data_IF_040532559274
#
_entry.id   IF_040532559274
#
_cell.length_a   1.000
_cell.length_b   1.000
_cell.length_c   1.000
_cell.angle_alpha   90.00
_cell.angle_beta   90.00
_cell.angle_gamma   90.00
#
_symmetry.space_group_name_H-M   'P 1'
#
loop_
_entity.id
_entity.type
_entity.pdbx_description
1 polymer ?
#
# COMPACT_ATOMS: atom_id res chain seq x y z
N UNK A 1 57.70 2.92 76.64
CA UNK A 1 57.67 1.40 76.48
C UNK A 1 56.55 2.41 75.55
N UNK A 2 56.78 2.16 73.82
CA UNK A 2 55.54 1.80 72.58
C UNK A 2 54.36 2.17 72.99
N UNK A 3 54.09 3.38 71.99
CA UNK A 3 53.90 3.39 70.33
C UNK A 3 52.47 2.93 70.07
N UNK A 4 51.45 3.18 69.81
CA UNK A 4 51.55 5.04 69.00
C UNK A 4 49.85 4.86 67.88
N UNK A 5 50.38 5.14 67.02
CA UNK A 5 49.09 6.03 65.63
C UNK A 5 47.55 6.08 66.11
N UNK A 6 46.92 7.11 65.80
CA UNK A 6 47.20 7.48 64.36
C UNK A 6 45.95 8.49 64.47
N UNK A 7 46.01 9.96 63.57
CA UNK A 7 45.44 10.27 62.94
C UNK A 7 43.66 11.11 63.53
N UNK A 8 43.69 12.43 63.50
CA UNK A 8 42.74 13.26 63.52
C UNK A 8 41.24 12.97 62.87
N UNK A 9 40.28 13.18 64.09
CA UNK A 9 38.71 13.05 63.66
C UNK A 9 38.26 14.48 64.31
N UNK A 10 37.64 15.06 63.17
CA UNK A 10 37.07 16.63 62.66
C UNK A 10 35.84 16.28 61.78
N UNK A 11 34.96 15.82 62.47
CA UNK A 11 33.25 17.03 62.26
C UNK A 11 33.13 17.33 60.73
N UNK A 12 32.17 16.68 60.41
CA UNK A 12 30.43 17.33 59.74
C UNK A 12 30.56 18.00 58.67
N UNK A 13 30.63 17.85 57.18
CA UNK A 13 28.46 17.83 57.25
C UNK A 13 28.74 17.28 55.51
N UNK A 14 27.86 16.20 55.60
CA UNK A 14 26.20 15.98 54.97
C UNK A 14 25.75 17.14 54.21
N UNK A 15 25.97 16.46 52.46
CA UNK A 15 24.98 16.57 51.73
C UNK A 15 24.63 15.48 50.69
N UNK A 16 23.38 14.89 50.97
CA UNK A 16 23.03 14.00 50.76
C UNK A 16 22.57 14.45 49.65
N UNK A 17 22.94 13.92 48.28
CA UNK A 17 22.08 14.65 47.04
C UNK A 17 21.77 12.96 46.69
N UNK A 18 20.59 13.06 46.26
CA UNK A 18 19.63 12.25 45.82
C UNK A 18 19.51 11.86 44.68
N UNK A 19 20.03 10.25 44.78
CA UNK A 19 19.68 9.58 43.28
C UNK A 19 18.36 9.69 42.75
N UNK A 20 18.49 10.53 41.90
CA UNK A 20 17.29 10.91 41.24
C UNK A 20 17.69 9.60 40.01
N UNK A 21 17.14 8.39 40.13
CA UNK A 21 16.98 7.40 38.99
C UNK A 21 16.49 8.08 37.53
N UNK A 22 17.29 7.80 36.89
CA UNK A 22 16.69 8.36 35.16
C UNK A 22 16.25 7.53 35.12
N UNK A 23 15.00 7.50 35.03
CA UNK A 23 14.44 6.75 34.16
C UNK A 23 14.05 6.99 32.90
N UNK A 24 15.12 5.94 31.96
CA UNK A 24 15.28 6.04 30.67
C UNK A 24 13.69 5.31 29.88
N UNK A 25 12.46 5.96 30.46
CA UNK A 25 11.19 5.39 29.57
C UNK A 25 11.79 6.28 28.42
N UNK A 26 12.46 5.56 27.40
CA UNK A 26 12.38 5.69 25.91
C UNK A 26 10.90 6.13 25.78
N UNK A 27 10.03 6.64 25.02
CA UNK A 27 9.06 7.02 24.60
C UNK A 27 8.74 6.02 23.39
N UNK A 28 8.04 5.16 23.29
CA UNK A 28 7.33 3.97 22.19
C UNK A 28 6.51 5.30 21.38
N UNK A 29 6.72 4.86 20.20
CA UNK A 29 5.72 5.48 19.51
C UNK A 29 6.09 7.23 19.07
N UNK A 30 7.08 7.46 18.00
CA UNK A 30 6.60 8.50 16.84
C UNK A 30 7.75 8.65 16.05
N UNK A 31 7.30 7.38 15.61
CA UNK A 31 7.93 7.33 13.49
C UNK A 31 7.09 8.68 13.18
N UNK A 32 8.22 9.60 12.57
CA UNK A 32 7.22 10.24 12.01
C UNK A 32 6.68 10.00 10.37
N UNK A 33 5.85 10.22 10.08
CA UNK A 33 5.02 9.66 8.98
C UNK A 33 5.67 9.77 7.77
N UNK A 34 6.35 10.73 7.28
CA UNK A 34 7.26 11.08 6.48
C UNK A 34 8.08 9.64 6.35
N UNK A 35 8.36 9.85 7.69
CA UNK A 35 10.22 8.09 7.80
C UNK A 35 9.59 6.77 7.76
N UNK A 36 7.84 6.84 7.83
CA UNK A 36 7.22 5.67 7.48
C UNK A 36 6.49 5.33 6.82
N UNK A 37 6.62 6.61 6.17
CA UNK A 37 5.90 6.29 4.02
C UNK A 37 7.26 6.39 3.74
N UNK A 38 8.22 6.57 3.80
CA UNK A 38 9.71 6.81 3.83
C UNK A 38 9.79 5.10 3.43
N UNK A 39 10.13 4.26 4.39
CA UNK A 39 10.52 2.92 4.68
C UNK A 39 9.45 1.76 4.12
N UNK A 40 8.20 2.58 4.11
CA UNK A 40 7.15 1.72 3.48
C UNK A 40 7.40 1.80 2.04
N UNK A 41 7.79 2.67 1.32
CA UNK A 41 8.40 2.94 0.02
C UNK A 41 9.36 2.23 -0.73
N UNK A 42 10.56 2.27 0.70
CA UNK A 42 11.79 1.41 0.52
C UNK A 42 11.29 0.00 0.23
N UNK A 43 10.10 -0.65 1.04
CA UNK A 43 9.65 -2.05 0.71
C UNK A 43 8.89 -2.13 -0.79
N UNK A 44 9.30 -1.41 -1.38
CA UNK A 44 7.96 -1.54 -2.88
C UNK A 44 6.50 -0.68 -2.45
N UNK A 45 6.13 0.36 -1.06
CA UNK A 45 5.39 1.13 -0.92
C UNK A 45 3.88 0.29 -0.91
N UNK A 46 3.89 -0.57 -0.36
CA UNK A 46 2.53 -1.26 0.01
C UNK A 46 1.68 -2.33 -1.05
N UNK A 47 2.16 -2.06 -2.31
CA UNK A 47 1.66 -2.58 -3.62
C UNK A 47 2.28 -3.82 -3.88
N UNK A 48 1.56 -4.87 -3.26
CA UNK A 48 1.96 -6.49 -2.90
C UNK A 48 1.26 -6.94 -3.49
N UNK A 49 1.43 -7.76 -4.58
CA UNK A 49 0.67 -9.55 -4.74
C UNK A 49 -0.23 -9.68 -3.37
N UNK A 50 0.00 -9.52 -2.73
CA UNK A 50 -0.71 -10.23 -0.85
C UNK A 50 -1.73 -9.56 -0.97
N UNK A 51 -1.49 -8.23 -1.05
CA UNK A 51 -2.77 -7.25 -1.01
C UNK A 51 -4.35 -7.31 -2.32
N UNK A 52 -3.42 -7.77 -3.22
CA UNK A 52 -4.47 -8.11 -4.26
C UNK A 52 -5.17 -9.07 -4.01
N UNK A 53 -4.39 -10.20 -3.84
CA UNK A 53 -4.89 -11.49 -3.06
C UNK A 53 -5.84 -11.83 -1.87
N UNK A 54 -5.34 -11.21 -0.92
CA UNK A 54 -6.09 -11.44 0.00
C UNK A 54 -7.64 -10.04 0.01
N UNK A 55 -7.69 -9.13 -0.52
CA UNK A 55 -8.55 -8.10 -1.38
C UNK A 55 -9.50 -9.26 -1.54
N UNK A 56 -9.45 -9.34 -2.84
CA UNK A 56 -10.41 -10.75 -3.94
C UNK A 56 -10.16 -11.91 -2.72
N UNK A 57 -9.74 -12.15 -2.39
CA UNK A 57 -9.95 -13.40 -1.43
C UNK A 57 -11.18 -13.07 -0.05
N UNK A 58 -11.29 -11.74 0.31
CA UNK A 58 -12.56 -11.24 0.90
C UNK A 58 -13.37 -11.00 0.44
N UNK A 59 -13.23 -10.27 -1.00
CA UNK A 59 -14.74 -10.04 -2.14
C UNK A 59 -15.38 -11.18 -2.15
N UNK A 60 -14.94 -12.73 -2.52
CA UNK A 60 -14.73 -13.48 -3.16
C UNK A 60 -15.85 -14.49 -1.61
N UNK A 61 -15.17 -13.81 -0.28
CA UNK A 61 -15.84 -14.81 0.63
C UNK A 61 -17.43 -13.75 1.21
N UNK A 62 -17.00 -12.73 0.76
CA UNK A 62 -18.18 -11.33 1.06
C UNK A 62 -19.60 -11.89 -0.03
N UNK A 63 -19.59 -12.06 -1.43
CA UNK A 63 -20.52 -12.47 -2.40
C UNK A 63 -20.78 -14.20 -1.99
N UNK A 64 -19.83 -14.87 -1.71
CA UNK A 64 -20.25 -16.55 -1.40
C UNK A 64 -19.73 -16.76 -2.98
N UNK A 65 -18.66 -16.45 -3.97
CA UNK A 65 -18.56 -16.97 -4.75
C UNK A 65 -16.89 -17.64 -5.22
N UNK A 66 -16.49 -18.50 -6.28
CA UNK A 66 -15.43 -18.68 -6.34
C UNK A 66 -14.70 -17.31 -7.65
N UNK A 67 -15.65 -16.28 -8.39
CA UNK A 67 -14.69 -15.81 -9.34
C UNK A 67 -15.91 -14.67 -8.93
N UNK A 68 -14.94 -13.26 -9.20
CA UNK A 68 -15.44 -11.76 -9.20
C UNK A 68 -15.39 -11.15 -10.50
N UNK A 69 -16.36 -10.73 -11.12
CA UNK A 69 -16.70 -9.57 -12.42
C UNK A 69 -16.16 -8.60 -12.11
N UNK A 70 -15.41 -7.59 -12.69
CA UNK A 70 -14.84 -6.24 -11.85
C UNK A 70 -14.94 -5.75 -13.10
N UNK A 71 -14.84 -4.06 -12.70
CA UNK A 71 -14.61 -3.37 -14.01
C UNK A 71 -13.41 -2.16 -13.51
N UNK A 72 -13.37 -2.00 -12.10
CA UNK A 72 -11.89 -1.59 -12.41
C UNK A 72 -10.87 -2.25 -10.91
N UNK A 73 -9.83 -2.19 -10.63
CA UNK A 73 -8.83 -2.30 -9.42
C UNK A 73 -7.75 -1.14 -9.49
N UNK A 74 -7.74 -0.64 -8.42
CA UNK A 74 -7.03 0.70 -8.64
C UNK A 74 -6.09 0.41 -6.52
N UNK A 75 -4.93 -0.05 -7.03
CA UNK A 75 -4.18 -0.06 -6.01
C UNK A 75 -3.04 1.02 -5.46
N UNK A 76 -3.13 1.72 -4.38
CA UNK A 76 -2.02 2.32 -3.69
C UNK A 76 -1.07 2.18 -3.29
N UNK A 77 -0.30 3.25 -2.84
CA UNK A 77 1.14 2.80 -2.21
C UNK A 77 0.60 2.70 -0.44
N UNK A 78 -0.39 3.27 -0.19
CA UNK A 78 -0.75 3.03 1.33
C UNK A 78 -1.25 1.91 1.85
N UNK A 79 -1.04 0.72 0.67
CA UNK A 79 -1.48 -0.74 1.38
C UNK A 79 -2.96 -0.76 1.04
N UNK A 80 -3.59 -0.41 0.15
CA UNK A 80 -4.89 0.16 -0.09
C UNK A 80 -5.60 -0.60 -1.53
N UNK A 81 -6.19 -0.96 -1.68
CA UNK A 81 -6.94 -1.90 -2.84
C UNK A 81 -8.41 -0.97 -3.04
N UNK A 82 -8.84 -0.50 -4.26
CA UNK A 82 -10.21 -0.29 -4.66
C UNK A 82 -10.68 -1.39 -5.35
N UNK A 83 -12.04 -1.74 -5.48
CA UNK A 83 -12.35 -2.84 -6.98
C UNK A 83 -14.03 -2.42 -6.79
N UNK A 84 -14.19 -1.75 -7.90
CA UNK A 84 -15.38 -2.19 -8.42
C UNK A 84 -16.11 -3.24 -8.92
N UNK A 85 -17.09 -3.58 -8.23
CA UNK A 85 -17.36 -5.33 -8.78
C UNK A 85 -18.49 -5.23 -9.15
N UNK A 86 -19.17 -6.13 -9.94
CA UNK A 86 -20.70 -6.33 -10.52
C UNK A 86 -21.05 -7.06 -9.42
N UNK A 87 -22.05 -6.29 -9.08
CA UNK A 87 -22.74 -7.66 -7.81
C UNK A 87 -23.29 -8.85 -8.70
N UNK A 88 -22.80 -10.51 -8.38
CA UNK A 88 -23.26 -11.30 -8.89
C UNK A 88 -24.81 -12.02 -8.89
N UNK A 89 -25.27 -11.48 -7.72
CA UNK A 89 -27.05 -11.25 -7.69
C UNK A 89 -27.65 -10.49 -8.85
N UNK A 90 -26.88 -9.29 -8.84
CA UNK A 90 -27.71 -7.81 -9.56
C UNK A 90 -26.57 -7.96 -10.31
N UNK A 91 -26.63 -8.56 -11.93
CA UNK A 91 -25.50 -8.32 -12.87
C UNK A 91 -25.61 -6.58 -13.57
N UNK A 92 -26.86 -5.84 -13.32
CA UNK A 92 -27.06 -4.54 -13.93
C UNK A 92 -26.43 -3.37 -13.04
N UNK A 93 -25.66 -4.02 -12.03
CA UNK A 93 -25.69 -3.38 -10.70
C UNK A 93 -23.84 -3.12 -10.40
N UNK A 94 -23.09 -2.07 -9.94
CA UNK A 94 -21.97 -2.16 -9.64
C UNK A 94 -22.00 -1.57 -7.83
N UNK A 95 -20.73 -2.28 -7.23
CA UNK A 95 -20.53 -2.07 -5.60
C UNK A 95 -19.16 -1.63 -5.85
N UNK A 96 -18.85 -0.54 -5.15
CA UNK A 96 -17.10 -0.22 -5.01
C UNK A 96 -16.43 -1.12 -3.57
N UNK A 97 -15.98 -1.36 -3.51
CA UNK A 97 -14.69 -1.40 -2.05
C UNK A 97 -14.11 -1.02 -1.87
N UNK A 98 -13.26 -1.04 -1.05
CA UNK A 98 -11.79 -0.82 -0.28
C UNK A 98 -11.52 -1.55 0.76
N UNK A 99 -10.07 -1.72 0.25
CA UNK A 99 -9.25 -2.88 0.97
C UNK A 99 -8.52 -2.17 1.41
N UNK A 100 -8.28 -2.24 3.03
CA UNK A 100 -6.77 -1.76 3.60
C UNK A 100 -5.65 -2.34 4.30
N UNK A 101 -5.58 -3.91 3.27
CA UNK A 101 -4.84 -4.66 3.78
C UNK A 101 -5.08 -5.56 4.88
N UNK A 102 -5.76 -5.17 5.73
CA UNK A 102 -6.12 -5.96 6.58
C UNK A 102 -7.79 -6.54 6.42
N UNK A 103 -8.93 -5.62 6.12
CA UNK A 103 -10.25 -5.70 6.62
C UNK A 103 -10.75 -4.76 4.73
N UNK A 104 -12.09 -5.52 4.41
CA UNK A 104 -13.04 -5.50 3.87
C UNK A 104 -13.77 -4.09 4.07
N UNK A 105 -13.92 -3.06 3.65
CA UNK A 105 -14.78 -2.17 3.88
C UNK A 105 -16.21 -2.58 2.91
N UNK A 106 -17.20 -1.83 3.82
CA UNK A 106 -18.63 -1.94 3.57
C UNK A 106 -18.93 -1.37 1.78
N UNK A 107 -19.69 -1.98 1.20
CA UNK A 107 -20.14 -1.85 -0.40
C UNK A 107 -20.83 -0.20 -0.37
N UNK A 108 -20.38 0.12 -1.18
CA UNK A 108 -20.85 1.39 -1.57
C UNK A 108 -21.55 1.83 -3.12
N UNK A 109 -22.60 1.51 -3.49
CA UNK A 109 -23.17 1.12 -4.87
C UNK A 109 -22.67 2.92 -5.85
N UNK A 110 -22.38 1.81 -6.65
CA UNK A 110 -22.02 2.82 -8.03
C UNK A 110 -23.25 3.06 -8.88
N UNK A 111 -23.76 4.14 -8.84
CA UNK A 111 -24.01 5.06 -10.25
C UNK A 111 -23.74 4.46 -11.91
N UNK A 112 -24.18 3.22 -12.56
CA UNK A 112 -24.45 3.35 -13.54
C UNK A 112 -25.67 4.11 -14.76
N UNK A 113 -24.72 3.85 -15.52
CA UNK A 113 -25.94 4.57 -16.58
C UNK A 113 -26.79 3.23 -17.51
N UNK A 114 -27.58 3.50 -17.60
CA UNK A 114 -28.83 2.09 -18.60
C UNK A 114 -28.13 2.08 -19.63
N UNK A 115 -27.35 2.95 -20.14
CA UNK A 115 -26.69 2.77 -21.49
C UNK A 115 -25.55 1.92 -21.34
N UNK A 116 -25.39 1.55 -20.14
CA UNK A 116 -23.78 1.24 -20.14
C UNK A 116 -23.85 -0.40 -20.38
N UNK A 117 -22.97 -0.81 -21.18
CA UNK A 117 -22.58 -2.10 -21.58
C UNK A 117 -21.67 -2.46 -20.08
N UNK A 118 -21.91 -3.41 -19.10
CA UNK A 118 -21.41 -3.81 -18.10
C UNK A 118 -20.58 -4.89 -18.61
N UNK A 119 -21.40 -5.79 -19.21
CA UNK A 119 -20.49 -7.04 -19.56
C UNK A 119 -19.55 -6.51 -20.90
N UNK A 120 -19.42 -5.72 -21.95
CA UNK A 120 -18.22 -5.36 -22.11
C UNK A 120 -16.89 -4.69 -21.12
N UNK A 121 -17.12 -4.12 -20.30
CA UNK A 121 -16.42 -3.35 -19.61
C UNK A 121 -15.92 -4.49 -18.33
N UNK A 122 -16.76 -5.41 -18.19
CA UNK A 122 -16.13 -6.39 -16.84
C UNK A 122 -14.81 -7.34 -17.13
N UNK A 123 -14.07 -7.47 -16.26
CA UNK A 123 -13.04 -8.96 -16.57
C UNK A 123 -12.97 -9.63 -14.89
N UNK A 124 -11.76 -10.59 -14.85
CA UNK A 124 -11.72 -11.39 -13.68
C UNK A 124 -10.54 -10.93 -13.80
N UNK A 125 -9.67 -11.69 -13.01
CA UNK A 125 -8.59 -11.35 -12.04
C UNK A 125 -7.91 -12.61 -12.82
N UNK A 126 -8.07 -13.32 -13.39
CA UNK A 126 -7.75 -14.75 -14.12
C UNK A 126 -7.15 -13.90 -15.68
N UNK A 127 -7.91 -12.92 -15.83
CA UNK A 127 -7.95 -12.41 -17.84
C UNK A 127 -6.92 -11.26 -17.49
N UNK A 128 -5.94 -11.34 -16.35
CA UNK A 128 -4.86 -10.13 -15.92
C UNK A 128 -3.85 -10.93 -14.76
N UNK A 129 -2.85 -11.68 -15.50
CA UNK A 129 -2.37 -12.58 -14.75
C UNK A 129 -1.28 -11.48 -14.37
N UNK A 130 -0.94 -10.52 -14.94
CA UNK A 130 0.36 -9.60 -14.01
C UNK A 130 0.12 -8.92 -12.32
N UNK A 131 -1.40 -8.99 -12.18
CA UNK A 131 -1.25 -8.81 -10.92
C UNK A 131 -1.35 -10.09 -10.11
N UNK A 132 -1.00 -11.08 -10.45
CA UNK A 132 -0.27 -12.19 -9.31
C UNK A 132 1.44 -11.85 -9.46
N UNK A 133 1.86 -10.87 -9.80
CA UNK A 133 3.18 -10.32 -9.61
C UNK A 133 3.29 -8.81 -9.56
N UNK A 134 2.02 -8.05 -8.94
CA UNK A 134 2.10 -7.07 -8.86
C UNK A 134 3.41 -6.22 -8.55
N UNK A 135 4.63 -6.51 -7.73
CA UNK A 135 6.39 -5.98 -7.02
C UNK A 135 6.40 -5.97 -8.69
N UNK A 136 7.05 -6.98 -9.83
CA UNK A 136 7.25 -7.06 -10.83
C UNK A 136 6.67 -5.57 -11.52
N UNK A 137 5.29 -5.55 -11.66
CA UNK A 137 4.71 -4.14 -12.58
C UNK A 137 5.33 -3.33 -12.11
N UNK A 138 5.62 -2.62 -10.35
CA UNK A 138 6.04 -1.44 -9.89
C UNK A 138 7.95 -1.52 -10.54
N UNK A 139 8.27 -2.38 -10.42
CA UNK A 139 9.95 -2.38 -10.47
C UNK A 139 10.09 -2.46 -11.77
N UNK A 140 9.48 -2.50 -13.36
CA UNK A 140 9.49 -2.87 -14.52
C UNK A 140 8.61 -1.42 -15.08
N UNK A 141 7.56 -0.49 -14.34
CA UNK A 141 7.13 0.76 -14.54
C UNK A 141 8.48 1.34 -14.19
N UNK A 142 9.48 1.57 -12.93
CA UNK A 142 10.35 2.17 -12.43
C UNK A 142 11.16 2.33 -13.68
N UNK A 143 11.73 1.10 -14.31
CA UNK A 143 12.68 0.80 -14.85
C UNK A 143 11.73 1.31 -16.27
N UNK A 144 11.09 1.58 -16.78
CA UNK A 144 10.19 2.51 -18.49
C UNK A 144 10.11 3.48 -18.14
N UNK A 145 10.52 4.13 -16.51
CA UNK A 145 9.95 5.63 -16.71
C UNK A 145 10.29 6.51 -16.73
N UNK A 146 11.93 6.21 -17.24
CA UNK A 146 13.04 7.31 -16.97
C UNK A 146 13.00 8.32 -16.13
N UNK A 147 12.38 8.22 -14.87
CA UNK A 147 12.36 9.08 -13.59
C UNK A 147 13.27 9.07 -13.59
N UNK A 148 14.36 10.04 -12.74
CA UNK A 148 14.76 10.18 -11.28
C UNK A 148 14.31 10.13 -10.25
N UNK A 149 14.54 9.91 -9.22
CA UNK A 149 13.78 9.75 -8.21
C UNK A 149 12.36 9.52 -8.46
N UNK A 150 11.94 8.55 -9.30
CA UNK A 150 10.61 8.18 -9.61
C UNK A 150 10.36 7.33 -8.86
N UNK A 151 9.42 7.27 -8.58
CA UNK A 151 8.12 6.74 -7.43
C UNK A 151 6.69 6.23 -7.99
N UNK A 152 6.32 4.68 -7.50
CA UNK A 152 4.89 4.75 -8.62
C UNK A 152 3.74 5.04 -6.90
N UNK A 153 3.14 5.82 -7.70
CA UNK A 153 1.79 6.61 -7.15
C UNK A 153 0.35 5.91 -6.95
N UNK A 154 0.39 4.88 -8.07
CA UNK A 154 -0.94 3.79 -8.57
C UNK A 154 -0.63 3.22 -9.39
N UNK A 155 -1.51 1.96 -8.92
CA UNK A 155 -1.71 0.99 -10.61
C UNK A 155 -3.30 0.58 -10.68
N UNK A 156 -3.57 0.79 -11.75
CA UNK A 156 -5.17 1.04 -12.22
C UNK A 156 -5.36 -0.14 -13.08
N UNK A 157 -6.02 -0.62 -13.08
CA UNK A 157 -6.54 -1.56 -14.04
C UNK A 157 -8.04 -1.81 -14.89
N UNK A 158 -8.33 -1.48 -15.60
CA UNK A 158 -9.61 -1.31 -16.57
C UNK A 158 -9.57 -1.54 -17.57
N UNK A 159 -10.88 -2.04 -18.37
CA UNK A 159 -11.39 -2.65 -19.63
C UNK A 159 -11.65 -1.08 -20.63
N UNK A 160 -11.42 -0.83 -21.36
CA UNK A 160 -11.91 0.34 -22.45
C UNK A 160 -11.97 -1.00 -23.91
N UNK A 161 -10.59 -0.99 -24.56
CA UNK A 161 -11.40 -1.91 -25.61
C UNK A 161 -10.29 -3.14 -25.06
N UNK A 162 -9.58 -3.19 -24.87
CA UNK A 162 -8.69 -4.47 -23.84
C UNK A 162 -8.34 -4.20 -22.72
N UNK A 163 -8.09 -5.23 -21.33
CA UNK A 163 -7.74 -5.03 -20.04
C UNK A 163 -6.45 -4.57 -20.34
N UNK A 164 -6.53 -3.84 -19.63
CA UNK A 164 -5.13 -3.11 -19.05
C UNK A 164 -4.49 -2.90 -18.13
N UNK A 165 -3.31 -2.94 -17.21
CA UNK A 165 -2.47 -2.37 -15.94
C UNK A 165 -2.03 -1.24 -16.42
N UNK A 166 -2.33 0.13 -15.94
CA UNK A 166 -1.68 1.41 -16.39
C UNK A 166 -0.81 1.61 -14.74
N UNK A 167 0.57 1.88 -14.86
CA UNK A 167 1.62 1.71 -13.60
C UNK A 167 1.62 3.87 -13.78
N UNK A 168 1.23 4.59 -12.51
CA UNK A 168 1.65 5.83 -12.67
C UNK A 168 2.87 5.89 -11.89
N UNK A 169 3.92 6.42 -12.63
CA UNK A 169 5.19 7.24 -12.04
C UNK A 169 5.26 8.50 -12.16
N UNK A 170 5.59 9.27 -10.47
CA UNK A 170 5.73 10.34 -10.64
C UNK A 170 7.29 10.87 -9.86
N UNK A 171 7.85 12.01 -10.42
CA UNK A 171 9.10 12.60 -9.25
C UNK A 171 8.87 13.91 -8.82
N UNK A 172 8.81 15.00 -8.50
CA UNK A 172 8.80 16.05 -8.09
C UNK A 172 8.66 17.18 -8.93
N UNK A 173 8.97 16.81 -10.48
CA UNK A 173 8.78 17.45 -11.64
C UNK A 173 8.18 17.06 -12.45
N UNK A 174 8.12 15.49 -12.83
CA UNK A 174 7.38 14.99 -13.93
C UNK A 174 6.57 13.90 -13.56
N UNK A 175 5.75 12.98 -14.37
CA UNK A 175 5.02 12.27 -14.57
C UNK A 175 4.72 11.30 -16.02
N UNK A 176 4.92 10.05 -15.72
CA UNK A 176 4.91 9.39 -16.49
C UNK A 176 3.80 7.91 -16.25
N UNK A 177 3.11 7.93 -17.38
CA UNK A 177 2.19 6.72 -17.27
C UNK A 177 2.58 5.02 -17.79
N UNK A 178 3.00 4.29 -17.33
CA UNK A 178 3.57 2.89 -18.17
C UNK A 178 2.24 1.98 -18.36
N UNK A 179 1.76 1.93 -19.64
CA UNK A 179 0.86 0.61 -19.45
C UNK A 179 1.47 -0.26 -20.27
N UNK A 180 0.62 -1.92 -19.43
CA UNK A 180 0.92 -2.96 -19.77
C UNK A 180 0.08 -3.33 -20.46
N UNK A 181 0.19 -4.50 -21.18
CA UNK A 181 -0.43 -5.72 -21.44
C UNK A 181 -1.19 -6.23 -19.89
N UNK A 182 -2.37 -7.63 -20.11
CA UNK A 182 -2.57 -8.38 -19.32
C UNK A 182 -1.44 -9.55 -18.66
N UNK A 183 -0.91 -9.61 -19.40
CA UNK A 183 0.79 -10.44 -19.02
C UNK A 183 1.63 -9.49 -18.59
N UNK A 184 1.66 -8.27 -18.27
CA UNK A 184 2.82 -7.33 -17.58
C UNK A 184 3.62 -6.91 -18.35
N UNK A 185 3.53 -7.37 -19.92
CA UNK A 185 4.83 -6.62 -20.81
C UNK A 185 4.02 -5.12 -20.74
N UNK A 186 5.21 -4.12 -20.63
CA UNK A 186 4.47 -2.84 -21.46
C UNK A 186 4.32 -2.61 -22.93
N UNK A 187 3.45 -1.80 -23.33
CA UNK A 187 3.18 -1.63 -24.45
C UNK A 187 2.81 -0.29 -24.53
N UNK A 188 3.24 0.62 -23.58
CA UNK A 188 3.19 2.22 -23.96
C UNK A 188 3.75 2.90 -22.93
N UNK A 189 4.44 3.83 -23.03
CA UNK A 189 4.84 4.87 -21.99
C UNK A 189 4.55 5.99 -22.20
N UNK A 190 4.09 7.16 -21.52
CA UNK A 190 2.88 8.32 -21.86
C UNK A 190 3.79 9.31 -20.47
N UNK A 191 4.47 10.51 -21.21
CA UNK A 191 4.49 11.56 -20.18
C UNK A 191 3.28 12.23 -20.12
N UNK A 192 3.17 12.69 -19.31
CA UNK A 192 1.65 13.50 -18.30
C UNK A 192 2.04 14.80 -18.35
#
# INVERSE_FOLDING_TARGET
>A
MLSGRWKRHSTVWMVGAGLTAATLSGCIGAVDRADFEQEMRERGGGMTTALVDDGFRQLAEHYQVNSLAVTSIDISPDTTMGVTVRDPDNLDQLDRFNFDGARLGDPSPVMVSVTDDLDARSFTLDEIPALRNVEMLVDDALANSALEDGEVTGISVSRTESVHAAVLVESPRSRVLVVFDPSGTPTMVQPL
#
